data_IF_134011429421
#
_entry.id   IF_134011429421
#
_cell.length_a   1.000
_cell.length_b   1.000
_cell.length_c   1.000
_cell.angle_alpha   90.00
_cell.angle_beta   90.00
_cell.angle_gamma   90.00
#
_symmetry.space_group_name_H-M   'P 1'
#
loop_
_entity.id
_entity.type
_entity.pdbx_description
1 polymer ?
#
# COMPACT_ATOMS: atom_id res chain seq x y z
N UNK A 1 1.48 -8.94 -3.43
CA UNK A 1 1.73 -8.62 -5.00
C UNK A 1 0.17 -8.29 -5.39
N UNK A 2 -0.88 -8.94 -4.94
CA UNK A 2 -2.23 -7.81 -5.38
C UNK A 2 -2.45 -6.64 -4.95
N UNK A 3 -2.06 -6.01 -4.02
CA UNK A 3 -2.29 -4.90 -3.46
C UNK A 3 -1.17 -3.46 -4.52
N UNK A 4 -0.15 -4.02 -5.04
CA UNK A 4 0.29 -3.02 -6.30
C UNK A 4 -0.07 -3.23 -7.33
N UNK A 5 -1.23 -3.93 -7.95
CA UNK A 5 -1.72 -3.93 -8.81
C UNK A 5 -2.80 -3.20 -8.70
N UNK A 6 -3.72 -2.79 -7.60
CA UNK A 6 -4.61 -2.34 -6.91
C UNK A 6 -4.20 -0.87 -6.92
N UNK A 7 -3.49 -0.12 -6.22
CA UNK A 7 -2.46 0.79 -6.32
C UNK A 7 -2.51 1.25 -7.32
N UNK A 8 -1.76 0.85 -8.54
CA UNK A 8 -1.64 1.00 -9.87
C UNK A 8 -2.45 1.02 -10.52
N UNK A 9 -3.98 0.35 -10.50
CA UNK A 9 -5.32 0.91 -10.79
C UNK A 9 -6.06 2.10 -10.79
N UNK A 10 -6.06 2.58 -9.16
CA UNK A 10 -6.79 3.38 -8.61
C UNK A 10 -5.55 4.99 -9.64
N UNK A 11 -4.31 5.03 -9.72
CA UNK A 11 -3.42 6.14 -9.67
C UNK A 11 -3.86 6.11 -11.51
N UNK A 12 -3.83 4.94 -12.55
CA UNK A 12 -3.98 5.29 -13.21
C UNK A 12 -5.54 5.95 -13.99
N UNK A 13 -6.48 5.41 -13.40
CA UNK A 13 -8.10 5.73 -13.01
C UNK A 13 -8.08 7.54 -13.18
N UNK A 14 -6.94 7.94 -12.44
CA UNK A 14 -7.24 9.50 -12.08
C UNK A 14 -7.46 9.62 -10.78
N UNK A 15 -6.84 8.96 -9.78
CA UNK A 15 -7.39 9.19 -8.22
C UNK A 15 -6.27 9.27 -7.69
N UNK A 16 -5.37 10.36 -6.71
CA UNK A 16 -4.36 10.13 -6.09
C UNK A 16 -4.45 10.02 -4.84
N UNK A 17 -3.13 9.24 -4.49
CA UNK A 17 -2.88 8.82 -3.17
C UNK A 17 -2.66 9.68 -2.19
N UNK A 18 -3.81 9.68 -1.05
CA UNK A 18 -3.93 10.64 -0.15
C UNK A 18 -2.93 10.45 0.77
N UNK A 19 -2.67 9.12 1.17
CA UNK A 19 -2.34 8.69 2.60
C UNK A 19 -2.39 7.11 2.58
N UNK A 20 -1.23 6.53 3.36
CA UNK A 20 -0.98 5.56 3.12
C UNK A 20 -0.67 4.75 5.24
N UNK A 21 -1.96 4.67 5.47
CA UNK A 21 -1.93 3.82 6.63
C UNK A 21 -1.45 2.58 7.23
N UNK A 22 -0.40 2.42 7.89
CA UNK A 22 0.05 1.29 8.52
C UNK A 22 -0.65 0.72 9.81
N UNK A 23 -1.25 0.05 9.43
CA UNK A 23 -1.36 -0.57 11.01
C UNK A 23 -0.48 -2.36 11.42
N UNK A 24 -0.54 -1.85 12.63
CA UNK A 24 0.59 -2.96 13.29
C UNK A 24 -0.87 -4.13 13.52
N UNK A 25 -0.38 -5.26 13.06
CA UNK A 25 -1.74 -6.55 13.85
C UNK A 25 -0.69 -6.92 14.85
N UNK A 26 -1.37 -6.66 16.42
CA UNK A 26 -0.60 -7.05 17.53
C UNK A 26 -1.38 -8.90 17.91
N UNK A 27 -2.54 -9.19 17.20
CA UNK A 27 -2.63 -10.74 16.90
C UNK A 27 -2.44 -11.59 15.27
N UNK A 28 -1.46 -11.49 14.93
CA UNK A 28 -0.89 -12.26 13.79
C UNK A 28 -0.63 -13.73 14.74
N UNK A 29 -1.54 -14.69 14.19
CA UNK A 29 -1.07 -15.97 14.12
C UNK A 29 -0.29 -16.42 13.14
N UNK A 30 0.90 -16.63 13.10
CA UNK A 30 1.95 -17.44 11.95
C UNK A 30 0.90 -18.79 11.39
N UNK A 31 1.00 -19.26 10.03
CA UNK A 31 1.04 -20.57 9.81
C UNK A 31 2.09 -21.43 9.89
N UNK A 32 1.82 -22.79 10.50
CA UNK A 32 2.67 -23.35 11.39
C UNK A 32 3.94 -23.91 9.74
N UNK A 33 3.04 -23.88 8.59
CA UNK A 33 3.54 -24.04 6.94
C UNK A 33 4.63 -22.96 7.32
N UNK A 34 4.95 -21.76 7.31
CA UNK A 34 5.90 -20.89 7.06
C UNK A 34 7.14 -20.91 8.58
N UNK A 35 7.17 -21.60 9.31
CA UNK A 35 7.92 -21.37 10.67
C UNK A 35 9.47 -22.25 10.32
N UNK A 36 9.63 -22.97 9.71
CA UNK A 36 10.79 -23.67 9.18
C UNK A 36 11.48 -22.28 8.03
N UNK A 37 11.12 -21.71 7.34
CA UNK A 37 11.34 -20.59 6.26
C UNK A 37 11.45 -19.76 7.33
N UNK A 38 10.67 -19.03 7.94
CA UNK A 38 11.12 -17.88 8.83
C UNK A 38 12.87 -18.43 9.58
N UNK A 39 13.04 -19.40 10.04
CA UNK A 39 14.18 -19.91 10.64
C UNK A 39 15.33 -19.76 10.03
N UNK A 40 15.06 -20.24 8.58
CA UNK A 40 16.55 -20.35 7.35
C UNK A 40 16.61 -19.30 7.15
N UNK A 41 15.53 -18.41 6.79
CA UNK A 41 15.95 -17.21 5.90
C UNK A 41 15.77 -15.81 6.79
N UNK A 42 15.97 -16.21 8.22
CA UNK A 42 15.64 -14.77 9.01
C UNK A 42 14.77 -13.77 8.27
N UNK A 43 13.72 -13.92 7.99
CA UNK A 43 12.68 -12.61 7.54
C UNK A 43 11.66 -12.92 8.53
N UNK A 44 11.07 -11.63 9.22
CA UNK A 44 9.84 -11.54 9.47
C UNK A 44 8.81 -11.44 8.52
N UNK A 45 7.69 -12.27 9.62
CA UNK A 45 6.37 -12.60 9.13
C UNK A 45 6.19 -11.32 8.58
N UNK A 46 4.51 -10.91 7.77
CA UNK A 46 3.65 -9.98 7.58
C UNK A 46 2.80 -9.08 9.66
N UNK A 47 3.36 -8.09 9.47
CA UNK A 47 3.04 -7.82 10.89
C UNK A 47 2.02 -6.57 10.82
N UNK A 48 1.92 -6.16 9.90
CA UNK A 48 1.45 -4.48 9.57
C UNK A 48 0.41 -4.97 8.08
N UNK A 49 -0.39 -4.16 8.18
CA UNK A 49 -1.18 -4.16 6.92
C UNK A 49 -1.58 -2.46 6.69
N UNK A 50 -1.43 -2.43 5.32
CA UNK A 50 -1.03 -1.08 4.71
C UNK A 50 -3.00 -1.02 4.26
N UNK A 51 -3.55 0.20 4.91
CA UNK A 51 -4.82 0.71 4.14
C UNK A 51 -4.28 2.20 3.18
N UNK A 52 -4.77 2.12 1.44
CA UNK A 52 -4.50 3.12 1.06
C UNK A 52 -5.82 3.89 1.52
N UNK A 53 -5.81 5.49 1.09
CA UNK A 53 -6.69 6.49 0.59
C UNK A 53 -6.30 7.40 -0.57
N UNK A 54 -7.26 6.97 -1.05
CA UNK A 54 -7.51 7.95 -2.33
C UNK A 54 -8.36 8.94 -2.48
N UNK A 55 -7.58 9.98 -2.99
CA UNK A 55 -8.63 11.37 -3.23
C UNK A 55 -8.84 10.94 -5.00
N UNK A 56 -10.03 11.76 -5.24
CA UNK A 56 -10.59 11.74 -6.33
C UNK A 56 -10.69 13.55 -6.94
N UNK A 57 -9.66 14.07 -7.31
CA UNK A 57 -9.02 15.62 -7.10
C UNK A 57 -10.37 16.34 -8.35
N UNK A 58 -10.77 17.60 -7.54
CA UNK A 58 -11.73 18.63 -8.44
C UNK A 58 -11.29 19.19 -9.26
N UNK A 59 -11.38 19.82 -10.73
CA UNK A 59 -10.61 20.38 -11.72
C UNK A 59 -9.59 21.52 -11.09
N UNK A 60 -9.97 21.89 -10.16
CA UNK A 60 -9.25 23.63 -9.57
C UNK A 60 -8.50 23.24 -8.18
N UNK A 61 -8.19 21.79 -7.90
CA UNK A 61 -7.66 21.72 -6.68
C UNK A 61 -6.33 21.72 -6.92
N UNK A 62 -5.28 22.36 -5.97
CA UNK A 62 -4.47 22.16 -5.55
C UNK A 62 -3.83 20.92 -5.46
N UNK A 63 -2.69 20.24 -6.25
CA UNK A 63 -2.21 18.98 -5.59
C UNK A 63 -0.66 19.00 -5.37
N UNK A 64 0.00 20.14 -5.40
CA UNK A 64 0.93 20.35 -5.66
C UNK A 64 1.70 19.99 -4.66
N UNK A 65 1.15 19.16 -3.44
CA UNK A 65 1.85 18.28 -1.86
C UNK A 65 1.80 17.04 -2.16
N UNK A 66 0.85 16.36 -3.74
CA UNK A 66 0.79 15.24 -3.70
C UNK A 66 1.50 15.11 -5.16
N UNK A 67 2.06 15.50 -5.44
CA UNK A 67 2.72 15.59 -6.78
C UNK A 67 3.21 14.22 -7.39
N UNK A 68 3.50 13.57 -6.45
CA UNK A 68 4.50 12.40 -6.70
C UNK A 68 3.58 11.04 -6.40
N UNK A 69 2.71 11.19 -5.80
CA UNK A 69 1.33 10.45 -5.49
C UNK A 69 0.07 10.07 -6.89
N UNK A 70 0.93 10.32 -7.74
CA UNK A 70 -0.27 9.97 -9.03
C UNK A 70 0.52 9.53 -10.20
N UNK A 71 -0.22 9.03 -10.78
CA UNK A 71 0.13 8.38 -12.77
C UNK A 71 1.22 9.70 -13.09
N UNK A 72 2.28 9.81 -13.26
CA UNK A 72 3.15 10.40 -14.53
C UNK A 72 2.71 9.59 -15.42
N UNK A 73 2.36 9.98 -16.76
CA UNK A 73 2.08 9.69 -17.66
C UNK A 73 3.20 10.55 -18.04
N UNK A 74 4.34 9.11 -19.07
CA UNK A 74 5.49 9.74 -19.94
C UNK A 74 5.08 9.32 -21.18
#
# INVERSE_FOLDING_TARGET
MNDRLNYLFALKVGFVLKEDIIMARHHCKYTERWRWKVKKDSFCLIMHDHLFVFLKPRAAEDLSRLRYSRSIDY
#
